data_IF_649344703013
#
_entry.id   IF_649344703013
#
_cell.length_a   1.000
_cell.length_b   1.000
_cell.length_c   1.000
_cell.angle_alpha   90.00
_cell.angle_beta   90.00
_cell.angle_gamma   90.00
#
_symmetry.space_group_name_H-M   'P 1'
#
loop_
_entity.id
_entity.type
_entity.pdbx_description
1 polymer ?
#
# COMPACT_ATOMS: atom_id res chain seq x y z
N UNK A 1 6.11 8.03 34.20
CA UNK A 1 6.01 7.25 34.99
C UNK A 1 4.88 6.51 34.31
N UNK A 2 5.34 5.05 33.86
CA UNK A 2 4.34 4.24 33.04
C UNK A 2 4.81 2.99 32.54
N UNK A 3 5.95 3.16 32.20
CA UNK A 3 6.71 1.71 31.12
C UNK A 3 7.07 0.16 32.41
N UNK A 4 7.25 0.99 33.54
CA UNK A 4 8.01 -0.36 34.44
C UNK A 4 6.35 -0.84 35.20
N UNK A 5 5.23 -0.24 35.31
CA UNK A 5 4.26 -0.21 36.09
C UNK A 5 3.63 -1.43 35.16
N UNK A 6 3.62 -1.13 33.39
CA UNK A 6 3.04 -1.95 32.32
C UNK A 6 3.68 -3.44 32.45
N UNK A 7 4.74 -3.31 32.70
CA UNK A 7 5.99 -4.62 32.82
C UNK A 7 4.81 -5.30 33.84
N UNK A 8 4.84 -4.86 34.85
CA UNK A 8 4.64 -5.81 36.45
C UNK A 8 3.13 -6.23 36.31
N UNK A 9 2.32 -5.12 35.62
CA UNK A 9 1.20 -5.49 35.24
C UNK A 9 0.95 -6.84 34.48
N UNK A 10 1.87 -7.16 33.02
CA UNK A 10 1.85 -7.89 32.47
C UNK A 10 1.99 -9.33 32.83
N UNK A 11 3.51 -9.18 33.99
CA UNK A 11 3.59 -10.43 34.31
C UNK A 11 2.92 -11.21 34.98
N UNK A 12 2.10 -10.22 36.05
CA UNK A 12 1.37 -10.61 37.32
C UNK A 12 -0.28 -10.95 36.27
N UNK A 13 -0.66 -10.49 35.45
CA UNK A 13 -2.02 -10.86 34.72
C UNK A 13 -2.07 -11.59 33.89
N UNK A 14 -0.91 -11.50 32.84
CA UNK A 14 -1.28 -12.60 31.81
C UNK A 14 -1.34 -14.05 31.89
N UNK A 15 -0.44 -14.56 33.08
CA UNK A 15 -0.85 -16.37 33.32
C UNK A 15 -2.07 -16.45 33.81
N UNK A 16 -2.98 -15.42 34.33
CA UNK A 16 -4.48 -15.54 34.73
C UNK A 16 -5.16 -15.79 33.31
N UNK A 17 -4.93 -14.38 32.55
CA UNK A 17 -5.79 -14.28 31.68
C UNK A 17 -5.64 -14.62 29.93
N UNK A 18 -4.31 -15.23 29.88
CA UNK A 18 -3.91 -15.72 28.34
C UNK A 18 -4.77 -16.58 27.51
N UNK A 19 -4.95 -17.60 28.22
CA UNK A 19 -6.16 -18.08 27.76
C UNK A 19 -7.60 -17.48 27.46
N UNK A 20 -7.72 -16.71 27.60
CA UNK A 20 -9.00 -15.58 26.83
C UNK A 20 -8.47 -14.33 26.34
N UNK A 21 -7.23 -14.60 25.49
CA UNK A 21 -6.46 -13.66 24.95
C UNK A 21 -6.92 -14.35 23.52
N UNK A 22 -7.81 -13.53 22.59
CA UNK A 22 -8.09 -13.69 21.45
C UNK A 22 -7.19 -12.69 20.11
N UNK A 23 -7.01 -11.11 20.26
CA UNK A 23 -6.24 -11.02 19.62
C UNK A 23 -5.06 -10.38 20.36
N UNK A 24 -4.15 -10.33 19.61
CA UNK A 24 -2.49 -10.21 20.06
C UNK A 24 -1.98 -8.67 19.32
N UNK A 25 -1.47 -7.96 19.31
CA UNK A 25 -1.15 -6.72 19.10
C UNK A 25 0.60 -6.91 19.32
N UNK A 26 1.14 -7.12 18.40
CA UNK A 26 2.73 -6.52 18.64
C UNK A 26 3.69 -5.88 17.90
N UNK A 27 3.84 -5.11 18.24
CA UNK A 27 5.46 -3.87 17.81
C UNK A 27 6.52 -4.41 17.82
N UNK A 28 7.36 -4.39 16.65
CA UNK A 28 8.44 -5.20 16.46
C UNK A 28 9.51 -4.11 16.14
N UNK A 29 10.43 -3.44 17.00
CA UNK A 29 11.82 -2.81 16.60
C UNK A 29 13.02 -3.95 16.35
N UNK A 30 13.58 -4.03 15.59
CA UNK A 30 14.54 -5.27 15.14
C UNK A 30 15.46 -5.15 16.03
N UNK A 31 16.36 -4.24 17.43
CA UNK A 31 17.51 -4.48 18.03
C UNK A 31 17.09 -5.41 19.71
N UNK A 32 16.19 -5.36 19.96
CA UNK A 32 15.93 -6.15 21.24
C UNK A 32 15.68 -7.66 21.62
N UNK A 33 16.67 -8.47 22.02
CA UNK A 33 16.67 -10.02 22.16
C UNK A 33 16.04 -9.70 23.71
N UNK A 34 15.40 -8.62 24.71
CA UNK A 34 14.38 -8.80 25.30
C UNK A 34 13.61 -8.87 25.10
N UNK A 35 12.80 -7.97 24.48
CA UNK A 35 11.85 -8.06 23.69
C UNK A 35 11.60 -9.49 22.63
N UNK A 36 12.38 -10.35 22.03
CA UNK A 36 12.18 -11.86 21.72
C UNK A 36 11.69 -12.35 22.81
N UNK A 37 12.51 -12.53 24.02
CA UNK A 37 12.10 -13.61 25.22
C UNK A 37 11.08 -13.24 25.96
N UNK A 38 10.44 -12.34 25.67
CA UNK A 38 8.99 -11.51 26.42
C UNK A 38 7.78 -11.82 25.30
N UNK A 39 8.31 -11.77 24.16
CA UNK A 39 7.06 -12.42 23.20
C UNK A 39 6.84 -13.84 22.87
N UNK A 40 8.26 -14.43 22.91
CA UNK A 40 8.20 -16.69 23.54
C UNK A 40 7.16 -16.23 24.37
N UNK A 41 7.59 -15.66 25.61
CA UNK A 41 6.81 -16.34 26.62
C UNK A 41 5.01 -15.55 26.78
N UNK A 42 4.65 -14.65 25.63
CA UNK A 42 3.90 -14.25 25.78
C UNK A 42 2.67 -15.36 24.95
N UNK A 43 3.27 -15.65 23.53
CA UNK A 43 2.77 -16.43 23.04
C UNK A 43 2.69 -17.87 23.07
N UNK A 44 3.79 -18.21 24.11
CA UNK A 44 3.39 -19.49 24.89
C UNK A 44 2.58 -19.88 25.98
N UNK A 45 2.13 -18.73 26.05
CA UNK A 45 1.07 -19.09 27.38
C UNK A 45 -0.38 -18.03 26.51
N UNK A 46 -0.56 -17.54 25.52
CA UNK A 46 -1.52 -17.40 24.76
C UNK A 46 -2.01 -18.02 23.69
N UNK A 47 -2.42 -19.42 23.84
CA UNK A 47 -2.34 -20.44 22.94
C UNK A 47 -3.86 -20.18 22.12
N UNK A 48 -4.34 -19.68 22.59
CA UNK A 48 -6.38 -19.03 21.86
C UNK A 48 -6.06 -17.71 21.17
N UNK A 49 -5.11 -17.29 20.66
CA UNK A 49 -5.11 -15.98 19.65
C UNK A 49 -5.65 -16.29 18.52
N UNK A 50 -6.42 -15.88 17.73
CA UNK A 50 -7.01 -16.13 16.84
C UNK A 50 -7.18 -14.93 15.55
N UNK A 51 -6.51 -13.61 16.06
CA UNK A 51 -5.95 -12.43 15.61
C UNK A 51 -4.61 -12.01 15.98
N UNK A 52 -3.74 -11.88 14.68
CA UNK A 52 -2.83 -11.21 15.07
C UNK A 52 -2.57 -9.66 14.19
N UNK A 53 -1.82 -8.65 15.13
CA UNK A 53 -1.43 -7.98 14.03
C UNK A 53 0.20 -7.68 14.86
N UNK A 54 0.88 -7.44 13.78
CA UNK A 54 2.32 -7.27 13.54
C UNK A 54 2.39 -5.73 13.17
N UNK A 55 3.24 -4.76 14.02
CA UNK A 55 3.75 -3.56 13.36
C UNK A 55 4.94 -3.77 12.69
N UNK A 56 5.67 -3.53 11.72
CA UNK A 56 7.29 -3.12 12.36
C UNK A 56 7.53 -1.98 12.00
N UNK A 57 8.86 -1.25 13.32
CA UNK A 57 9.25 0.06 13.35
C UNK A 57 10.69 -0.35 12.83
N UNK A 58 11.01 0.96 12.16
CA UNK A 58 12.57 1.35 11.82
C UNK A 58 13.41 1.52 13.23
N UNK A 59 14.16 0.71 13.22
CA UNK A 59 15.58 1.08 14.15
C UNK A 59 16.08 2.03 13.85
N UNK A 60 15.31 3.28 14.31
CA UNK A 60 16.14 4.75 14.70
C UNK A 60 17.07 4.63 15.39
N UNK A 61 18.46 3.71 15.45
CA UNK A 61 19.68 3.97 15.80
C UNK A 61 20.12 4.20 14.84
N UNK A 62 20.03 5.70 14.53
CA UNK A 62 21.49 6.86 13.85
C UNK A 62 22.93 5.84 13.11
N UNK A 63 23.31 5.24 14.27
CA UNK A 63 24.96 4.55 14.28
C UNK A 63 24.87 3.57 12.77
N UNK A 64 24.27 3.38 12.54
CA UNK A 64 24.13 2.51 11.12
C UNK A 64 24.37 2.63 10.07
N UNK A 65 26.15 2.98 10.15
CA UNK A 65 26.72 3.09 8.92
C UNK A 65 26.64 1.66 8.36
N UNK A 66 26.48 1.76 6.65
CA UNK A 66 26.35 0.62 6.12
C UNK A 66 26.33 -0.73 6.49
N UNK A 67 24.82 -0.84 6.11
CA UNK A 67 24.25 -2.15 5.73
C UNK A 67 23.87 -2.36 4.37
N UNK A 68 24.66 -1.27 3.15
CA UNK A 68 24.66 -1.35 2.10
C UNK A 68 24.92 -2.95 1.40
N UNK A 69 24.99 -3.61 0.58
CA UNK A 69 25.19 -4.75 -0.02
C UNK A 69 24.67 -6.30 0.10
N UNK A 70 23.65 -6.45 -0.81
CA UNK A 70 23.40 -8.01 -1.11
C UNK A 70 22.97 -9.19 -0.03
N UNK A 71 22.85 -8.64 1.81
CA UNK A 71 21.74 -9.92 2.57
C UNK A 71 20.68 -9.47 2.27
N UNK A 72 20.34 -10.86 1.71
CA UNK A 72 18.99 -11.18 1.60
C UNK A 72 18.01 -11.36 2.73
N UNK A 73 17.32 -10.23 3.72
CA UNK A 73 16.72 -9.44 3.89
C UNK A 73 16.09 -11.14 5.23
N UNK A 74 16.22 -11.68 5.96
CA UNK A 74 15.67 -13.27 6.23
C UNK A 74 14.80 -12.01 7.99
N UNK A 75 12.83 -13.34 7.78
CA UNK A 75 12.31 -12.71 8.71
C UNK A 75 13.31 -12.21 10.12
N UNK A 76 13.22 -11.41 11.10
CA UNK A 76 13.75 -11.19 11.89
C UNK A 76 13.61 -12.65 13.02
N UNK A 77 14.31 -13.28 13.85
CA UNK A 77 14.18 -14.72 14.38
C UNK A 77 13.11 -14.69 15.70
N UNK A 78 12.60 -13.41 15.67
CA UNK A 78 11.61 -13.34 16.88
C UNK A 78 10.18 -14.12 15.87
N UNK A 79 10.36 -13.45 14.43
CA UNK A 79 9.20 -13.95 14.00
C UNK A 79 8.57 -15.49 13.84
N UNK A 80 9.90 -16.63 13.71
CA UNK A 80 9.72 -17.77 14.02
C UNK A 80 8.76 -18.27 15.58
N UNK A 81 8.45 -17.38 16.26
CA UNK A 81 7.48 -17.31 17.10
C UNK A 81 6.50 -16.90 16.89
N UNK A 82 5.87 -16.06 15.99
CA UNK A 82 4.63 -15.73 15.27
C UNK A 82 3.96 -17.18 14.39
N UNK A 83 5.29 -17.67 13.63
CA UNK A 83 5.24 -19.16 13.17
C UNK A 83 4.80 -20.03 13.35
N UNK A 84 4.46 -20.08 15.02
CA UNK A 84 3.48 -21.61 15.73
C UNK A 84 2.50 -21.18 15.62
N UNK A 85 1.71 -19.86 15.82
CA UNK A 85 0.40 -19.29 15.89
C UNK A 85 -0.60 -20.47 14.81
N UNK A 86 -0.33 -21.16 14.59
CA UNK A 86 -1.67 -22.11 14.02
C UNK A 86 -2.97 -22.11 13.90
N UNK A 87 -3.88 -21.22 14.84
CA UNK A 87 -4.84 -20.97 15.25
C UNK A 87 -5.52 -19.85 14.63
N UNK A 88 -4.75 -18.94 14.18
CA UNK A 88 -5.15 -17.62 13.40
C UNK A 88 -5.97 -18.00 12.29
N UNK A 89 -7.08 -16.96 12.31
CA UNK A 89 -7.80 -16.84 11.29
C UNK A 89 -8.28 -15.20 10.79
N UNK A 90 -6.96 -14.47 11.48
CA UNK A 90 -6.78 -12.94 11.04
C UNK A 90 -5.32 -13.08 11.12
N UNK A 91 -4.71 -12.47 10.34
CA UNK A 91 -3.51 -12.07 9.97
C UNK A 91 -3.30 -10.64 9.57
N UNK A 92 -2.49 -9.70 10.06
CA UNK A 92 -2.41 -8.60 10.01
C UNK A 92 -0.84 -8.32 10.05
N UNK A 93 0.06 -7.82 8.88
CA UNK A 93 1.43 -7.45 8.97
C UNK A 93 1.57 -5.95 8.48
N UNK A 94 1.81 -4.86 8.77
CA UNK A 94 1.68 -3.46 8.45
C UNK A 94 3.72 -3.47 8.69
N UNK A 95 4.28 -3.27 7.52
CA UNK A 95 5.70 -2.73 7.31
C UNK A 95 5.56 -0.95 7.40
N UNK A 96 6.66 -0.91 8.23
CA UNK A 96 6.08 0.75 8.41
C UNK A 96 7.74 1.47 7.98
N UNK A 97 8.82 0.42 7.50
CA UNK A 97 10.15 0.37 7.06
C UNK A 97 9.98 0.40 5.69
N UNK A 98 10.04 1.74 5.06
CA UNK A 98 10.27 1.50 3.31
C UNK A 98 11.49 1.55 2.91
N UNK A 99 12.31 0.81 3.70
CA UNK A 99 13.64 0.37 3.00
C UNK A 99 13.72 -1.37 3.45
N UNK A 100 13.14 -1.55 4.29
CA UNK A 100 13.13 -2.96 4.74
C UNK A 100 12.00 -3.89 4.05
N UNK A 101 11.89 -3.77 3.02
CA UNK A 101 10.91 -4.77 1.82
C UNK A 101 11.09 -5.91 2.49
N UNK A 102 9.56 -6.65 2.92
CA UNK A 102 9.76 -8.40 2.63
C UNK A 102 10.07 -9.33 1.33
N UNK A 103 10.89 -10.24 1.33
CA UNK A 103 10.92 -11.14 0.69
C UNK A 103 9.64 -12.29 0.77
N UNK A 104 8.90 -12.66 -0.43
CA UNK A 104 7.68 -13.56 -0.58
C UNK A 104 7.72 -14.63 0.19
N UNK A 105 8.90 -15.41 -0.03
CA UNK A 105 9.24 -16.58 0.68
C UNK A 105 9.31 -16.46 2.53
N UNK A 106 9.76 -15.42 2.64
CA UNK A 106 9.59 -15.35 4.28
C UNK A 106 8.65 -14.92 4.93
N UNK A 107 7.41 -14.56 4.18
CA UNK A 107 6.47 -14.32 4.94
C UNK A 107 5.59 -15.21 4.63
N UNK A 108 5.55 -16.03 3.44
CA UNK A 108 5.36 -17.62 3.42
C UNK A 108 5.57 -18.58 4.17
N UNK A 109 6.82 -18.37 4.73
CA UNK A 109 7.39 -19.72 6.07
C UNK A 109 7.11 -19.13 7.52
N UNK A 110 6.74 -17.36 7.38
CA UNK A 110 6.20 -17.13 8.39
C UNK A 110 4.55 -17.80 8.65
N UNK A 111 4.09 -17.68 7.55
CA UNK A 111 2.43 -18.03 7.88
C UNK A 111 2.39 -19.26 7.32
N UNK A 112 3.36 -20.15 6.66
CA UNK A 112 2.87 -21.60 6.21
C UNK A 112 1.90 -22.78 7.32
N UNK A 113 2.07 -22.42 8.47
CA UNK A 113 1.49 -23.06 9.32
C UNK A 113 -0.20 -22.70 9.79
N UNK A 114 -0.53 -21.35 9.16
CA UNK A 114 -1.72 -20.80 9.85
C UNK A 114 -2.92 -21.15 8.88
N UNK A 115 -2.89 -22.58 8.60
CA UNK A 115 -3.74 -23.04 8.04
C UNK A 115 -5.54 -22.94 7.74
N UNK A 116 -6.13 -21.98 9.24
CA UNK A 116 -6.90 -22.06 9.21
C UNK A 116 -7.66 -20.20 9.02
N UNK A 117 -6.67 -19.48 8.32
CA UNK A 117 -6.45 -18.08 7.95
C UNK A 117 -7.70 -17.87 7.17
N UNK A 118 -8.51 -16.77 7.52
CA UNK A 118 -9.42 -16.74 6.84
C UNK A 118 -9.86 -15.38 5.90
N UNK A 119 -9.04 -14.21 6.87
CA UNK A 119 -8.57 -12.94 6.18
C UNK A 119 -7.06 -13.02 6.58
N UNK A 120 -6.61 -12.05 5.80
CA UNK A 120 -5.01 -11.65 5.53
C UNK A 120 -5.05 -10.48 5.35
N UNK A 121 -4.42 -9.26 6.04
CA UNK A 121 -3.98 -7.88 5.45
C UNK A 121 -2.35 -8.06 5.01
N UNK A 122 -2.01 -7.09 4.03
CA UNK A 122 -0.14 -6.75 3.80
C UNK A 122 -0.46 -5.35 3.41
N UNK A 123 0.49 -4.90 4.08
CA UNK A 123 0.93 -3.36 3.80
C UNK A 123 1.78 -3.69 2.77
N UNK A 124 2.90 -2.90 1.80
CA UNK A 124 4.24 -2.72 1.14
C UNK A 124 4.85 -4.06 0.52
N UNK A 125 3.69 -5.13 0.31
CA UNK A 125 4.53 -6.90 -0.08
C UNK A 125 4.89 -6.10 -1.99
N UNK A 126 6.49 -6.72 -1.33
CA UNK A 126 6.66 -6.02 -2.79
C UNK A 126 6.61 -7.42 -3.66
N UNK A 127 6.02 -6.98 -4.82
CA UNK A 127 5.79 -7.77 -5.78
C UNK A 127 7.39 -8.57 -6.71
N UNK A 128 7.31 -9.81 -6.86
CA UNK A 128 8.35 -10.27 -6.93
C UNK A 128 9.07 -10.46 -8.40
N UNK A 129 8.90 -9.18 -9.12
CA UNK A 129 8.41 -9.37 -10.91
C UNK A 129 9.89 -8.67 -11.17
N UNK A 130 10.57 -8.59 -12.21
CA UNK A 130 11.49 -7.84 -13.46
C UNK A 130 10.86 -6.77 -13.43
N UNK A 131 11.36 -5.20 -14.00
CA UNK A 131 11.07 -4.55 -14.20
C UNK A 131 10.63 -4.45 -15.82
N UNK A 132 10.95 -5.30 -16.95
CA UNK A 132 10.76 -5.86 -17.83
C UNK A 132 8.83 -5.40 -18.71
N UNK A 133 9.11 -4.70 -19.43
CA UNK A 133 7.95 -4.13 -19.98
C UNK A 133 6.63 -5.59 -20.43
N UNK A 134 5.91 -5.24 -20.20
CA UNK A 134 4.26 -5.92 -19.67
C UNK A 134 4.15 -7.31 -21.25
N UNK A 135 4.98 -6.90 -22.50
CA UNK A 135 4.78 -7.55 -23.45
C UNK A 135 6.08 -8.10 -24.48
N UNK A 136 7.05 -8.03 -23.63
CA UNK A 136 8.57 -8.40 -24.14
C UNK A 136 8.30 -9.86 -24.32
N UNK A 137 7.53 -10.62 -23.82
CA UNK A 137 6.93 -12.02 -24.20
C UNK A 137 5.85 -12.12 -24.17
N UNK A 138 5.01 -13.29 -25.19
CA UNK A 138 3.90 -14.23 -25.51
C UNK A 138 3.52 -15.14 -24.62
N UNK A 139 4.10 -15.85 -23.46
CA UNK A 139 4.41 -16.66 -22.60
C UNK A 139 3.84 -16.38 -21.12
N UNK A 140 3.40 -15.66 -21.02
CA UNK A 140 3.39 -15.11 -19.39
C UNK A 140 2.82 -15.32 -18.53
N UNK A 141 1.57 -16.92 -18.79
CA UNK A 141 1.33 -17.98 -18.44
C UNK A 141 2.15 -18.95 -17.22
N UNK A 142 3.04 -18.62 -17.42
CA UNK A 142 3.81 -19.78 -16.17
C UNK A 142 5.01 -19.15 -15.68
N UNK A 143 5.52 -17.88 -15.93
CA UNK A 143 7.14 -17.31 -15.67
C UNK A 143 7.48 -16.64 -14.28
N UNK A 144 6.08 -15.77 -13.76
CA UNK A 144 6.15 -14.91 -12.34
C UNK A 144 4.70 -14.98 -11.86
N UNK A 145 4.63 -16.21 -11.12
CA UNK A 145 3.75 -15.80 -9.86
C UNK A 145 4.46 -15.91 -8.26
N UNK A 146 3.73 -14.75 -7.73
CA UNK A 146 4.23 -14.55 -6.40
C UNK A 146 4.33 -15.44 -5.47
N UNK A 147 4.77 -16.39 -5.06
CA UNK A 147 4.97 -17.45 -3.86
C UNK A 147 4.05 -17.12 -2.76
N UNK A 148 3.83 -16.29 -2.37
CA UNK A 148 2.86 -15.62 -1.74
C UNK A 148 1.84 -15.79 -2.06
N UNK A 149 0.97 -15.32 -2.99
CA UNK A 149 -0.23 -15.30 -3.85
C UNK A 149 -0.59 -16.82 -4.16
N UNK A 150 0.64 -17.69 -4.22
CA UNK A 150 0.38 -19.34 -4.87
C UNK A 150 -0.01 -20.02 -3.49
N UNK A 151 0.97 -19.84 -2.07
CA UNK A 151 0.47 -20.31 -0.85
C UNK A 151 -0.70 -20.09 -0.02
N UNK A 152 -1.10 -18.62 -0.29
CA UNK A 152 -2.63 -17.86 0.11
C UNK A 152 -3.58 -18.64 -0.48
N UNK A 153 -3.54 -18.79 -1.81
CA UNK A 153 -4.42 -19.15 -2.55
C UNK A 153 -4.89 -20.90 -1.98
N UNK A 154 -4.32 -21.47 -1.84
CA UNK A 154 -3.87 -22.59 -1.41
C UNK A 154 -4.67 -23.17 0.02
N UNK A 155 -4.96 -22.22 0.79
CA UNK A 155 -5.69 -22.10 1.74
C UNK A 155 -7.35 -22.24 1.68
N UNK A 156 -7.70 -23.41 2.01
CA UNK A 156 -9.00 -23.81 1.66
C UNK A 156 -10.05 -22.58 2.30
N UNK A 157 -10.07 -22.08 3.40
CA UNK A 157 -10.49 -21.23 4.45
C UNK A 157 -10.32 -19.07 4.16
N UNK A 158 -9.49 -19.00 3.50
CA UNK A 158 -8.85 -17.58 3.11
C UNK A 158 -10.29 -16.86 2.38
N UNK A 159 -11.05 -16.05 2.54
CA UNK A 159 -12.13 -15.53 1.63
C UNK A 159 -11.91 -13.89 2.14
N UNK A 160 -10.65 -13.24 2.31
CA UNK A 160 -10.89 -11.93 2.44
C UNK A 160 -9.50 -11.59 2.52
N UNK A 161 -8.99 -10.44 1.65
CA UNK A 161 -7.78 -9.84 1.36
C UNK A 161 -7.53 -8.52 1.68
N UNK A 162 -6.81 -7.68 2.17
CA UNK A 162 -6.23 -6.38 2.54
C UNK A 162 -5.45 -5.93 1.60
N UNK A 163 -4.73 -5.36 0.69
CA UNK A 163 -3.84 -4.70 0.57
C UNK A 163 -3.86 -3.10 1.00
N UNK A 164 -2.21 -2.83 1.23
CA UNK A 164 -2.22 -1.54 1.10
C UNK A 164 -0.50 -0.28 -0.35
N UNK A 165 -0.67 0.04 -0.58
CA UNK A 165 0.46 0.47 -1.77
C UNK A 165 1.34 -0.89 -2.51
N UNK A 166 0.34 -1.36 -3.08
CA UNK A 166 0.22 -2.67 -4.07
C UNK A 166 0.38 -1.86 -5.54
N UNK A 167 1.66 -2.39 -6.49
CA UNK A 167 1.75 -2.12 -7.85
C UNK A 167 0.38 -2.65 -8.76
N UNK A 168 0.65 -2.57 -10.17
CA UNK A 168 -0.86 -3.07 -10.85
C UNK A 168 -0.03 -4.46 -10.68
N UNK A 169 1.03 -4.56 -11.43
CA UNK A 169 1.67 -5.90 -11.52
C UNK A 169 1.51 -6.84 -10.63
N UNK A 170 1.65 -6.09 -9.33
CA UNK A 170 1.81 -6.95 -7.80
C UNK A 170 -0.17 -7.40 -7.66
N UNK A 171 -1.41 -6.28 -8.34
CA UNK A 171 -2.09 -6.56 -8.04
C UNK A 171 -2.66 -7.67 -8.76
N UNK A 172 -2.22 -7.44 -9.95
CA UNK A 172 -2.77 -8.96 -11.61
C UNK A 172 -2.14 -10.30 -10.77
N UNK A 173 -0.98 -10.11 -10.49
CA UNK A 173 -0.32 -11.69 -10.13
C UNK A 173 -0.65 -12.13 -9.15
N UNK A 174 -1.33 -11.13 -7.69
CA UNK A 174 -1.21 -12.10 -6.60
C UNK A 174 -2.87 -11.96 -6.73
N UNK A 175 -4.07 -11.84 -7.44
CA UNK A 175 -5.22 -11.65 -7.21
C UNK A 175 -5.10 -12.98 -8.61
N UNK A 176 -4.38 -13.30 -9.48
CA UNK A 176 -4.62 -14.62 -10.55
C UNK A 176 -4.97 -15.77 -9.76
N UNK A 177 -4.53 -16.47 -8.81
CA UNK A 177 -4.46 -17.35 -8.09
C UNK A 177 -5.53 -17.58 -7.36
N UNK A 178 -6.45 -16.26 -7.10
CA UNK A 178 -7.86 -16.62 -6.42
C UNK A 178 -8.42 -16.15 -7.30
N UNK A 179 -8.99 -16.77 -8.49
CA UNK A 179 -10.27 -16.26 -9.69
C UNK A 179 -11.00 -17.24 -8.87
N UNK A 180 -11.21 -18.49 -8.28
CA UNK A 180 -12.19 -19.31 -7.77
C UNK A 180 -12.34 -19.09 -5.92
N UNK A 181 -11.70 -18.09 -5.25
CA UNK A 181 -11.67 -18.45 -3.96
C UNK A 181 -11.96 -17.11 -3.17
N UNK A 182 -11.57 -15.90 -3.91
CA UNK A 182 -11.65 -14.81 -3.10
C UNK A 182 -13.84 -14.20 -3.23
N UNK A 183 -13.25 -13.80 -1.98
CA UNK A 183 -14.98 -13.16 -1.61
C UNK A 183 -15.34 -11.79 -1.33
N UNK A 184 -13.98 -11.23 -0.60
CA UNK A 184 -13.88 -9.89 -0.46
C UNK A 184 -12.43 -9.15 -1.14
N UNK A 185 -12.60 -8.36 -1.36
CA UNK A 185 -10.68 -7.60 -1.87
C UNK A 185 -11.20 -6.28 -1.19
N UNK A 186 -10.05 -5.35 -0.23
CA UNK A 186 -9.80 -3.89 0.03
C UNK A 186 -8.86 -3.42 -0.44
N UNK A 187 -8.37 -2.53 -1.51
CA UNK A 187 -7.14 -1.96 -1.82
C UNK A 187 -7.27 -0.37 -1.43
N UNK A 188 -6.02 0.02 -1.01
CA UNK A 188 -6.04 1.36 -0.26
C UNK A 188 -4.17 1.82 -0.48
N UNK A 189 -4.46 2.70 -1.44
CA UNK A 189 -3.42 3.96 -1.79
C UNK A 189 -2.91 2.83 -3.08
N UNK A 190 -3.62 1.75 -3.69
CA UNK A 190 -3.06 0.67 -4.47
C UNK A 190 -4.23 1.34 -6.12
N UNK A 191 -3.34 1.73 -7.25
CA UNK A 191 -2.23 0.91 -7.31
C UNK A 191 -1.16 2.29 -6.76
N UNK A 192 0.17 1.42 -6.99
CA UNK A 192 1.20 2.53 -6.94
C UNK A 192 1.32 3.13 -7.96
N UNK A 193 1.82 4.36 -8.24
CA UNK A 193 2.35 4.88 -9.61
C UNK A 193 3.68 4.56 -10.03
N UNK A 194 4.40 4.64 -10.78
CA UNK A 194 5.72 4.36 -11.02
C UNK A 194 6.17 5.81 -11.47
N UNK A 195 5.73 6.72 -12.26
CA UNK A 195 5.92 8.25 -11.77
C UNK A 195 5.02 9.19 -10.67
N UNK A 196 5.06 8.37 -9.55
CA UNK A 196 4.50 9.04 -8.27
C UNK A 196 3.22 9.00 -8.28
N UNK A 197 2.60 9.37 -7.20
CA UNK A 197 0.89 9.76 -7.15
C UNK A 197 0.42 11.09 -6.87
N UNK A 198 1.27 11.99 -8.84
CA UNK A 198 0.54 12.86 -8.95
C UNK A 198 -1.31 12.97 -8.52
N UNK A 199 -1.96 13.83 -9.10
CA UNK A 199 -3.00 14.30 -8.87
C UNK A 199 -3.85 14.14 -10.15
N UNK A 200 -3.73 13.63 -11.31
CA UNK A 200 -4.00 13.46 -12.43
C UNK A 200 -2.91 11.84 -13.00
N UNK A 201 -2.88 11.31 -12.12
CA UNK A 201 -2.29 10.14 -12.26
C UNK A 201 -3.28 9.19 -12.74
N UNK A 202 -2.96 8.61 -14.19
CA UNK A 202 -3.94 7.88 -14.80
C UNK A 202 -3.44 6.68 -15.41
N UNK A 203 -4.26 5.24 -15.40
CA UNK A 203 -3.48 3.81 -16.47
C UNK A 203 -3.35 4.34 -17.43
N UNK A 204 -1.90 3.80 -17.95
CA UNK A 204 -1.58 3.81 -19.26
C UNK A 204 -2.78 2.41 -19.97
N UNK A 205 -2.97 2.43 -21.20
CA UNK A 205 -4.29 1.62 -21.93
C UNK A 205 -3.54 0.35 -21.67
N UNK A 206 -2.20 -0.10 -21.73
CA UNK A 206 -1.42 -1.48 -21.24
C UNK A 206 -1.70 -2.03 -20.04
N UNK A 207 -2.08 -1.32 -18.99
CA UNK A 207 -2.65 -1.67 -17.97
C UNK A 207 -4.10 -1.65 -17.33
N UNK A 208 -4.77 -0.74 -18.34
CA UNK A 208 -6.20 -1.07 -18.56
C UNK A 208 -7.00 -2.70 -19.28
N UNK A 209 -5.70 -3.44 -19.64
CA UNK A 209 -6.27 -4.44 -20.70
C UNK A 209 -5.73 -5.74 -19.49
N UNK A 210 -5.02 -5.56 -17.87
CA UNK A 210 -4.93 -6.37 -17.34
C UNK A 210 -5.93 -6.58 -16.40
N UNK A 211 -7.11 -7.12 -17.24
CA UNK A 211 -8.46 -7.54 -16.59
C UNK A 211 -8.46 -8.48 -14.82
N UNK A 212 -8.96 -8.67 -13.79
CA UNK A 212 -8.84 -9.26 -12.81
C UNK A 212 -10.47 -10.39 -13.25
N UNK A 213 -10.35 -11.48 -12.95
CA UNK A 213 -11.28 -12.74 -13.16
C UNK A 213 -11.20 -13.21 -11.76
N UNK A 214 -11.95 -12.70 -10.47
CA UNK A 214 -12.39 -12.67 -9.30
C UNK A 214 -13.83 -13.48 -9.34
N UNK A 215 -14.28 -14.71 -9.60
CA UNK A 215 -15.27 -15.43 -10.43
C UNK A 215 -16.64 -15.48 -8.86
N UNK A 216 -15.95 -15.53 -7.34
CA UNK A 216 -16.29 -14.85 -6.27
C UNK A 216 -16.58 -14.03 -5.61
N UNK A 217 -15.84 -12.86 -5.94
CA UNK A 217 -15.61 -11.65 -5.32
C UNK A 217 -16.99 -11.44 -5.55
N UNK A 218 -17.62 -10.48 -4.21
CA UNK A 218 -18.71 -9.99 -3.82
C UNK A 218 -19.05 -8.87 -3.25
N UNK A 219 -17.73 -8.07 -2.67
CA UNK A 219 -17.39 -7.42 -2.00
C UNK A 219 -15.65 -6.54 -2.48
N UNK A 220 -15.87 -5.45 -2.90
CA UNK A 220 -14.58 -4.67 -3.64
C UNK A 220 -15.06 -3.21 -2.70
N UNK A 221 -13.70 -2.97 -2.27
CA UNK A 221 -13.25 -2.01 -1.57
C UNK A 221 -11.99 -1.11 -1.99
N UNK A 222 -12.31 0.33 -2.21
CA UNK A 222 -10.92 0.46 -3.00
C UNK A 222 -10.74 2.17 -2.45
N UNK A 223 -9.76 2.40 -1.85
CA UNK A 223 -9.09 4.22 -2.09
C UNK A 223 -8.07 4.07 -2.76
N UNK A 224 -7.81 4.86 -3.65
CA UNK A 224 -7.01 4.77 -4.88
C UNK A 224 -6.97 6.39 -5.45
N UNK A 225 -5.24 6.85 -5.76
CA UNK A 225 -5.45 8.07 -6.29
C UNK A 225 -5.75 8.11 -7.80
N UNK A 226 -6.12 7.39 -8.13
CA UNK A 226 -6.92 7.20 -9.87
C UNK A 226 -7.76 7.60 -10.02
N UNK A 227 -8.90 8.03 -11.10
CA UNK A 227 -10.18 8.26 -11.39
C UNK A 227 -10.85 6.80 -11.46
N UNK A 228 -11.78 6.65 -11.67
CA UNK A 228 -12.74 5.28 -11.77
C UNK A 228 -12.44 4.55 -12.71
N UNK A 229 -11.69 5.07 -13.80
CA UNK A 229 -11.11 3.88 -14.71
C UNK A 229 -10.55 2.88 -13.85
N UNK A 230 -9.92 2.83 -13.07
CA UNK A 230 -9.36 1.38 -12.34
C UNK A 230 -10.10 0.81 -11.58
N UNK A 231 -11.45 0.67 -11.48
CA UNK A 231 -12.11 -0.21 -11.34
C UNK A 231 -13.04 -0.54 -12.71
N UNK A 232 -12.48 -0.34 -13.83
CA UNK A 232 -12.85 -1.20 -14.97
C UNK A 232 -11.48 -2.33 -15.14
N UNK A 233 -10.49 -2.47 -14.42
CA UNK A 233 -10.28 -3.78 -14.21
C UNK A 233 -10.66 -4.98 -13.32
N UNK A 234 -12.04 -4.75 -13.00
CA UNK A 234 -13.09 -5.72 -11.92
C UNK A 234 -14.02 -5.63 -12.59
N UNK A 235 -13.94 -5.22 -14.52
CA UNK A 235 -15.63 -5.64 -15.20
C UNK A 235 -15.98 -7.52 -15.21
N UNK A 236 -14.88 -8.33 -15.13
CA UNK A 236 -15.05 -9.34 -15.57
C UNK A 236 -15.65 -9.92 -13.73
N UNK A 237 -15.40 -9.47 -13.20
CA UNK A 237 -15.92 -9.70 -11.74
C UNK A 237 -17.03 -9.93 -11.80
N UNK A 238 -18.17 -10.09 -12.17
CA UNK A 238 -19.79 -9.95 -12.54
C UNK A 238 -20.55 -10.46 -11.39
N UNK A 239 -19.70 -11.02 -10.06
CA UNK A 239 -20.87 -11.52 -8.50
C UNK A 239 -20.85 -10.19 -7.84
N UNK A 240 -20.03 -8.97 -8.24
CA UNK A 240 -19.58 -7.84 -7.01
C UNK A 240 -21.26 -7.40 -6.97
N UNK A 241 -21.80 -7.56 -5.26
CA UNK A 241 -22.61 -6.71 -5.02
C UNK A 241 -22.80 -5.49 -4.23
N UNK A 242 -21.24 -5.36 -3.76
CA UNK A 242 -20.91 -4.51 -3.07
C UNK A 242 -19.66 -3.32 -2.98
N UNK A 243 -19.76 -2.09 -3.30
CA UNK A 243 -18.49 -1.36 -3.54
C UNK A 243 -18.22 -0.47 -2.51
N UNK A 244 -17.44 -0.72 -1.82
CA UNK A 244 -16.80 0.86 -0.99
C UNK A 244 -15.79 1.46 -1.80
N UNK A 245 -16.19 3.00 -2.12
CA UNK A 245 -15.02 3.29 -2.68
C UNK A 245 -14.73 4.79 -1.81
N UNK A 246 -13.43 5.33 -1.68
CA UNK A 246 -13.12 6.57 -1.43
C UNK A 246 -13.03 7.62 -2.61
N UNK A 247 -13.83 9.15 -2.32
CA UNK A 247 -13.73 9.92 -3.04
C UNK A 247 -12.71 10.40 -3.16
N UNK A 248 -11.98 11.13 -4.30
CA UNK A 248 -10.71 11.98 -4.12
C UNK A 248 -10.85 12.96 -5.65
N UNK A 249 -9.54 13.78 -5.80
CA UNK A 249 -9.76 15.21 -7.30
C UNK A 249 -10.26 14.34 -8.35
N UNK A 250 -10.58 12.82 -8.59
CA UNK A 250 -10.79 12.42 -9.87
C UNK A 250 -11.87 11.77 -10.01
N UNK A 251 -12.80 11.24 -8.72
CA UNK A 251 -13.55 10.69 -8.70
C UNK A 251 -14.85 11.67 -7.86
N UNK A 252 -15.30 12.75 -8.91
CA UNK A 252 -16.99 13.24 -8.97
C UNK A 252 -18.17 12.53 -8.92
N UNK A 253 -19.21 13.25 -8.45
CA UNK A 253 -20.54 12.26 -8.61
C UNK A 253 -20.94 11.53 -9.96
N UNK A 254 -20.71 12.01 -10.78
CA UNK A 254 -20.67 12.02 -12.22
C UNK A 254 -20.34 10.54 -12.46
N UNK A 255 -18.73 10.29 -12.15
CA UNK A 255 -17.86 9.11 -12.30
C UNK A 255 -18.70 8.30 -11.67
N UNK A 256 -19.28 8.62 -10.29
CA UNK A 256 -20.26 7.38 -9.65
C UNK A 256 -21.47 7.00 -10.14
N UNK A 257 -21.74 8.04 -10.93
CA UNK A 257 -23.20 7.80 -11.89
C UNK A 257 -23.08 6.92 -13.02
N UNK A 258 -21.80 7.06 -13.72
CA UNK A 258 -21.22 6.33 -14.48
C UNK A 258 -20.52 4.78 -14.13
N UNK A 259 -20.49 4.49 -12.71
CA UNK A 259 -20.39 3.53 -12.47
C UNK A 259 -21.59 2.25 -11.77
N UNK A 260 -22.58 2.96 -12.07
CA UNK A 260 -24.32 2.18 -11.64
C UNK A 260 -25.12 2.53 -12.93
N UNK A 261 -25.00 3.04 -14.32
CA UNK A 261 -25.34 3.20 -15.16
C UNK A 261 -26.22 1.77 -15.73
N UNK A 262 -27.65 2.23 -16.07
CA UNK A 262 -28.95 1.19 -15.44
C UNK A 262 -28.66 0.66 -17.01
N UNK A 263 -28.82 1.07 -17.87
CA UNK A 263 -29.24 0.81 -19.36
C UNK A 263 -28.06 -0.03 -19.47
N UNK A 264 -26.70 -0.36 -18.85
CA UNK A 264 -25.41 -1.03 -19.44
C UNK A 264 -24.44 -1.34 -18.29
N UNK A 265 -25.00 -1.79 -16.98
CA UNK A 265 -24.36 -2.03 -15.85
C UNK A 265 -23.13 -2.60 -15.79
N UNK A 266 -21.56 -2.72 -15.98
CA UNK A 266 -20.95 -3.46 -15.70
C UNK A 266 -21.17 -4.79 -14.64
N UNK A 267 -21.69 -4.36 -13.58
CA UNK A 267 -21.95 -5.07 -12.29
C UNK A 267 -23.25 -5.56 -12.32
N UNK A 268 -23.83 -6.26 -12.98
CA UNK A 268 -25.59 -6.43 -13.10
C UNK A 268 -25.94 -6.61 -11.68
N UNK A 269 -25.15 -7.24 -10.83
CA UNK A 269 -25.32 -7.83 -9.27
C UNK A 269 -25.27 -6.79 -8.25
N UNK A 270 -24.43 -5.31 -8.54
CA UNK A 270 -24.84 -4.67 -7.58
C UNK A 270 -25.73 -4.09 -6.44
N UNK A 271 -25.67 -3.96 -5.66
CA UNK A 271 -26.98 -3.50 -4.90
C UNK A 271 -26.36 -2.56 -4.06
N UNK A 272 -24.90 -2.15 -3.36
CA UNK A 272 -24.99 -1.56 -2.68
C UNK A 272 -23.53 -0.66 -3.04
N UNK A 273 -23.89 0.98 -3.08
CA UNK A 273 -22.05 1.74 -3.07
C UNK A 273 -22.12 2.35 -1.75
N UNK A 274 -21.37 2.24 -0.90
CA UNK A 274 -20.87 3.60 -0.06
C UNK A 274 -19.40 4.29 -0.65
N UNK A 275 -20.14 5.44 -0.96
CA UNK A 275 -18.53 6.64 -1.09
C UNK A 275 -18.60 7.33 -0.07
N UNK A 276 -17.25 6.94 0.58
CA UNK A 276 -16.19 7.90 1.51
C UNK A 276 -16.28 8.66 1.16
N UNK A 277 -16.76 10.62 1.25
CA UNK A 277 -16.36 11.38 0.84
C UNK A 277 -15.62 12.28 1.88
N UNK A 278 -14.49 12.23 1.54
CA UNK A 278 -13.25 13.08 2.42
C UNK A 278 -13.49 14.37 2.85
N UNK A 279 -13.86 14.96 1.44
CA UNK A 279 -13.94 16.58 1.48
C UNK A 279 -15.10 17.16 0.64
N UNK A 280 -15.84 17.74 1.84
CA UNK A 280 -17.18 18.08 1.22
C UNK A 280 -17.10 19.53 0.55
N UNK A 281 -17.13 20.07 0.49
CA UNK A 281 -17.60 21.73 -0.11
C UNK A 281 -17.53 22.48 -1.53
N UNK A 282 -16.98 23.56 -2.04
CA UNK A 282 -16.36 24.41 -2.48
C UNK A 282 -16.22 23.86 -4.43
N UNK A 283 -15.60 21.99 -4.55
CA UNK A 283 -15.44 21.66 -5.47
C UNK A 283 -15.71 20.90 -5.70
N UNK A 284 -16.29 19.89 -4.96
CA UNK A 284 -16.97 18.32 -5.04
C UNK A 284 -17.69 18.28 -4.18
N UNK A 285 -18.63 17.29 -4.36
CA UNK A 285 -19.95 16.43 -3.70
C UNK A 285 -20.78 17.16 -2.74
N UNK A 286 -21.50 18.24 -2.86
CA UNK A 286 -21.92 19.18 -2.65
C UNK A 286 -23.27 18.55 -2.46
N UNK A 287 -24.14 18.95 -1.15
CA UNK A 287 -25.47 18.52 -0.62
C UNK A 287 -26.30 18.16 -1.23
N UNK A 288 -26.33 18.84 -2.54
CA UNK A 288 -27.62 18.30 -3.74
C UNK A 288 -26.99 17.81 -4.41
N UNK A 289 -25.32 17.29 -4.94
CA UNK A 289 -25.06 15.96 -6.00
C UNK A 289 -24.82 14.89 -5.29
N UNK A 290 -24.85 15.07 -3.97
CA UNK A 290 -25.11 13.82 -2.67
C UNK A 290 -26.42 12.95 -2.75
N UNK A 291 -27.66 14.16 -2.57
CA UNK A 291 -28.68 13.67 -3.02
C UNK A 291 -29.36 13.55 -3.94
N UNK A 292 -29.33 13.98 -5.21
CA UNK A 292 -29.25 13.65 -6.87
C UNK A 292 -28.43 12.38 -7.14
N UNK A 293 -27.28 12.36 -6.77
CA UNK A 293 -26.58 10.47 -6.37
C UNK A 293 -27.54 9.71 -5.54
N UNK A 294 -27.87 10.02 -4.96
CA UNK A 294 -28.99 8.60 -4.26
C UNK A 294 -29.99 8.33 -5.07
N UNK A 295 -30.97 9.76 -5.58
CA UNK A 295 -32.03 9.52 -6.35
C UNK A 295 -31.25 8.57 -7.79
N UNK A 296 -30.76 8.92 -8.23
CA UNK A 296 -30.04 8.06 -9.68
C UNK A 296 -29.90 6.67 -9.19
N UNK A 297 -28.87 6.17 -8.54
CA UNK A 297 -28.73 5.10 -7.43
C UNK A 297 -29.92 4.57 -6.82
N UNK A 298 -31.18 5.31 -6.34
CA UNK A 298 -32.39 4.49 -6.29
C UNK A 298 -33.01 4.12 -7.59
N UNK A 299 -32.69 4.70 -8.48
CA UNK A 299 -33.65 4.27 -10.16
C UNK A 299 -32.77 3.26 -10.54
N UNK A 300 -31.13 3.18 -10.54
CA UNK A 300 -30.71 2.26 -10.68
C UNK A 300 -31.09 0.65 -9.96
N UNK A 301 -31.68 0.80 -8.71
CA UNK A 301 -32.11 -0.54 -7.91
C UNK A 301 -30.25 -0.49 -7.23
N UNK A 302 -29.54 0.57 -7.13
CA UNK A 302 -28.72 0.36 -6.20
C UNK A 302 -28.67 0.96 -5.09
N UNK A 303 -28.22 0.77 -4.05
CA UNK A 303 -28.30 1.67 -2.88
C UNK A 303 -26.99 2.64 -2.76
N UNK A 304 -26.79 3.60 -3.02
CA UNK A 304 -25.80 4.45 -2.35
C UNK A 304 -26.14 5.02 -1.29
N UNK A 305 -24.72 5.36 -0.69
CA UNK A 305 -24.81 6.09 0.93
C UNK A 305 -23.64 6.89 0.60
N UNK A 306 -23.49 7.60 0.73
CA UNK A 306 -22.47 9.10 0.43
C UNK A 306 -22.40 9.64 1.75
N UNK A 307 -21.24 9.71 2.24
CA UNK A 307 -20.60 10.49 3.98
C UNK A 307 -19.17 9.88 4.68
N UNK A 308 -19.13 9.87 5.36
CA UNK A 308 -17.77 9.78 6.31
C UNK A 308 -18.58 7.89 6.87
N UNK A 309 -17.23 7.78 6.98
CA UNK A 309 -17.20 5.56 6.92
C UNK A 309 -17.62 5.31 8.06
N UNK A 310 -18.58 4.62 8.43
CA UNK A 310 -19.27 4.78 9.77
C UNK A 310 -18.56 3.17 10.59
N UNK A 311 -18.86 3.71 12.05
CA UNK A 311 -18.15 3.30 12.61
C UNK A 311 -17.41 1.69 12.54
N UNK A 312 -18.60 0.66 12.09
CA UNK A 312 -18.49 -0.45 11.31
C UNK A 312 -18.39 -0.72 9.63
N UNK A 313 -17.90 0.23 9.05
CA UNK A 313 -17.56 0.15 7.89
C UNK A 313 -15.84 -0.70 7.62
N UNK A 314 -15.04 -0.47 6.62
CA UNK A 314 -14.12 -1.14 6.19
C UNK A 314 -12.94 -0.66 7.44
N UNK A 315 -12.18 -1.18 7.84
CA UNK A 315 -11.15 -1.40 8.66
C UNK A 315 -10.15 -0.75 8.14
N UNK A 316 -9.51 -0.93 6.81
CA UNK A 316 -8.59 -0.39 6.31
C UNK A 316 -8.57 0.76 5.98
N UNK A 317 -9.84 1.34 5.84
CA UNK A 317 -9.91 3.15 5.59
C UNK A 317 -9.85 4.25 6.60
N UNK A 318 -10.72 3.30 7.90
CA UNK A 318 -10.48 3.77 8.75
C UNK A 318 -9.24 4.17 9.74
N UNK A 319 -8.00 3.23 9.27
CA UNK A 319 -6.97 3.55 9.77
C UNK A 319 -6.41 4.26 9.09
N UNK A 320 -6.07 4.25 7.00
CA UNK A 320 -5.09 5.03 7.00
C UNK A 320 -5.68 6.09 6.41
N UNK A 321 -7.15 6.68 6.78
CA UNK A 321 -7.59 7.53 6.74
C UNK A 321 -7.34 8.78 8.27
N UNK A 322 -6.76 7.82 9.00
CA UNK A 322 -6.35 8.69 10.25
C UNK A 322 -5.03 9.74 9.55
N UNK A 323 -4.10 8.93 8.40
CA UNK A 323 -2.87 9.78 7.99
C UNK A 323 -3.23 10.78 6.66
N UNK A 324 -4.38 10.84 6.70
CA UNK A 324 -4.73 11.93 5.32
C UNK A 324 -5.13 13.38 6.12
N UNK A 325 -4.60 13.43 7.82
CA UNK A 325 -5.31 14.36 8.22
C UNK A 325 -4.60 15.67 7.86
N UNK A 326 -4.66 16.81 6.71
CA UNK A 326 -4.66 17.82 6.00
C UNK A 326 -5.70 18.51 5.16
N UNK A 327 -7.06 17.99 5.68
CA UNK A 327 -8.32 18.78 5.08
C UNK A 327 -9.16 18.86 6.52
N UNK A 328 -10.08 19.99 6.18
CA UNK A 328 -11.12 20.31 6.77
C UNK A 328 -12.06 18.59 6.93
N UNK A 329 -12.50 18.68 7.82
CA UNK A 329 -13.34 17.20 8.69
C UNK A 329 -15.29 17.57 8.58
N UNK A 330 -15.81 17.90 7.26
CA UNK A 330 -17.28 17.85 7.48
C UNK A 330 -17.87 17.17 8.65
N UNK A 331 -19.30 18.13 8.81
CA UNK A 331 -20.35 17.92 9.56
C UNK A 331 -21.21 17.61 8.98
N UNK A 332 -22.64 16.80 9.85
CA UNK A 332 -24.26 16.65 8.87
C UNK A 332 -24.81 18.02 8.62
N UNK A 333 -24.24 18.67 10.14
CA UNK A 333 -25.40 19.65 10.03
C UNK A 333 -24.94 21.41 10.22
N UNK A 334 -23.67 21.09 9.08
CA UNK A 334 -23.10 22.85 8.59
C UNK A 334 -23.86 23.33 7.36
N UNK A 335 -24.50 24.30 7.85
CA UNK A 335 -25.29 25.15 6.53
C UNK A 335 -24.74 25.31 5.98
N UNK A 336 -25.77 25.65 4.90
CA UNK A 336 -24.99 26.15 3.25
C UNK A 336 -24.70 27.34 2.44
N UNK A 337 -24.64 28.17 3.94
CA UNK A 337 -24.41 29.52 3.94
C UNK A 337 -22.88 30.19 3.41
N UNK A 338 -22.55 30.61 2.07
CA UNK A 338 -22.58 31.48 1.47
C UNK A 338 -21.87 31.49 -0.01
N UNK A 339 -22.33 31.73 -0.84
CA UNK A 339 -22.27 31.64 -2.30
C UNK A 339 -21.13 33.42 -2.55
N UNK A 340 -19.91 33.62 -2.06
CA UNK A 340 -19.13 34.53 -2.63
C UNK A 340 -18.54 33.95 -3.73
N UNK A 341 -18.28 34.07 -4.64
CA UNK A 341 -17.53 34.26 -6.09
C UNK A 341 -16.15 35.45 -5.81
N UNK A 342 -15.20 35.35 -5.13
CA UNK A 342 -14.07 35.53 -5.62
C UNK A 342 -12.93 35.21 -6.76
N UNK A 343 -13.23 35.65 -7.53
CA UNK A 343 -12.01 35.45 -8.81
C UNK A 343 -10.26 36.07 -8.09
N UNK A 344 -9.79 34.84 -7.96
CA UNK A 344 -8.58 35.14 -7.58
C UNK A 344 -7.25 34.58 -9.12
N UNK A 345 -7.62 35.39 -9.91
CA UNK A 345 -6.39 35.31 -11.09
C UNK A 345 -5.51 35.51 -10.59
N UNK A 346 -4.55 34.51 -11.37
CA UNK A 346 -3.56 34.45 -11.15
C UNK A 346 -2.53 35.74 -11.78
N UNK A 347 -1.87 36.70 -11.04
CA UNK A 347 -0.89 37.59 -11.61
C UNK A 347 0.38 37.16 -11.19
N UNK A 348 1.17 36.97 -11.91
CA UNK A 348 2.86 37.30 -12.03
C UNK A 348 3.15 37.97 -12.93
N UNK A 349 3.64 39.22 -11.48
CA UNK A 349 4.47 40.47 -12.43
C UNK A 349 5.45 40.37 -11.11
N UNK A 350 6.44 39.91 -11.52
CA UNK A 350 7.65 40.42 -11.12
C UNK A 350 8.12 41.65 -11.47
N UNK A 351 8.72 42.77 -10.66
CA UNK A 351 9.17 44.18 -10.75
C UNK A 351 10.46 44.22 -10.34
N UNK A 352 10.79 45.17 -10.55
CA UNK A 352 12.67 45.60 -9.67
C UNK A 352 12.10 46.78 -8.65
N UNK A 353 13.24 46.69 -7.80
CA UNK A 353 13.40 47.81 -7.35
C UNK A 353 14.92 48.36 -6.87
N UNK A 354 15.43 48.67 -7.58
CA UNK A 354 16.94 49.23 -7.50
C UNK A 354 16.12 50.60 -6.36
N UNK A 355 17.07 50.85 -5.38
CA UNK A 355 17.70 52.34 -5.18
C UNK A 355 18.77 52.71 -3.75
N UNK A 356 19.63 53.35 -3.74
CA UNK A 356 20.95 53.32 -3.12
C UNK A 356 20.64 54.24 -1.96
N UNK A 357 21.51 54.07 -0.81
CA UNK A 357 21.88 54.86 -0.51
C UNK A 357 23.39 54.14 0.41
N UNK A 358 24.61 54.06 0.30
CA UNK A 358 25.77 55.22 0.66
C UNK A 358 26.53 55.53 2.23
N UNK A 359 27.40 55.44 2.18
CA UNK A 359 28.09 54.96 3.79
C UNK A 359 28.77 53.27 3.92
N UNK A 360 30.38 53.76 3.33
CA UNK A 360 31.45 53.92 4.54
C UNK A 360 31.25 53.39 5.72
N UNK A 361 32.26 52.71 6.76
CA UNK A 361 33.29 52.50 6.08
C UNK A 361 34.42 52.03 7.15
N UNK A 362 35.67 50.97 7.44
CA UNK A 362 36.45 50.55 6.78
C UNK A 362 37.20 49.28 6.36
N UNK A 363 37.87 48.48 5.57
CA UNK A 363 39.27 49.14 5.13
C UNK A 363 40.25 48.21 5.60
N UNK A 364 41.03 46.89 5.28
CA UNK A 364 42.12 46.12 5.60
C UNK A 364 42.50 45.12 4.45
N UNK A 365 43.73 45.36 3.53
CA UNK A 365 44.56 44.15 3.03
C UNK A 365 44.98 43.14 4.04
N UNK A 366 45.14 42.39 2.49
CA UNK A 366 46.57 41.42 2.87
C UNK A 366 46.92 40.41 1.64
N UNK A 367 47.92 40.90 1.05
CA UNK A 367 48.07 39.88 -0.48
C UNK A 367 48.46 38.62 -0.28
N UNK A 368 48.21 37.93 -1.60
CA UNK A 368 48.27 36.41 -1.72
C UNK A 368 48.65 35.89 -3.30
N UNK A 369 49.06 36.51 -4.24
CA UNK A 369 49.92 36.14 -5.21
C UNK A 369 50.12 34.69 -4.99
N UNK A 370 49.77 34.31 -6.38
CA UNK A 370 50.42 33.52 -7.37
C UNK A 370 51.12 31.99 -7.53
N UNK A 371 51.53 31.41 -8.46
CA UNK A 371 51.10 30.81 -9.35
C UNK A 371 51.66 29.77 -9.97
N UNK A 372 51.15 29.48 -11.27
CA UNK A 372 51.87 28.36 -12.27
C UNK A 372 52.61 26.93 -11.90
N UNK A 373 52.41 26.32 -12.83
CA UNK A 373 53.48 25.05 -13.28
C UNK A 373 53.45 23.92 -12.99
N UNK A 374 54.02 22.86 -13.93
CA UNK A 374 53.91 22.40 -14.84
C UNK A 374 54.06 20.75 -15.31
N UNK A 375 53.47 20.23 -16.56
CA UNK A 375 54.04 19.18 -17.52
C UNK A 375 54.06 17.96 -16.86
N UNK A 376 53.16 17.08 -17.52
CA UNK A 376 53.10 16.45 -18.55
C UNK A 376 54.50 15.41 -18.64
N UNK A 377 54.30 14.06 -18.38
CA UNK A 377 55.66 12.64 -19.87
C UNK A 377 54.96 11.71 -18.95
N UNK A 378 54.88 11.07 -20.57
CA UNK A 378 54.93 9.84 -20.85
C UNK A 378 54.91 8.35 -20.13
N UNK A 379 55.22 7.52 -20.84
CA UNK A 379 55.50 6.17 -21.13
C UNK A 379 54.96 4.61 -20.75
N UNK A 380 54.01 4.07 -21.48
CA UNK A 380 53.94 2.41 -21.96
C UNK A 380 54.81 1.24 -20.77
N UNK A 381 53.62 0.65 -20.84
CA UNK A 381 54.04 -0.87 -20.38
C UNK A 381 52.79 -1.82 -20.67
N UNK A 382 52.46 -2.06 -21.44
CA UNK A 382 52.42 -3.55 -22.11
C UNK A 382 51.86 -4.70 -21.20
N UNK A 383 51.64 -6.13 -22.07
CA UNK A 383 51.76 -7.29 -22.09
C UNK A 383 50.65 -7.98 -20.46
N UNK A 384 50.51 -9.07 -20.96
CA UNK A 384 49.59 -10.61 -20.77
C UNK A 384 48.27 -11.19 -19.93
N UNK A 385 47.29 -11.12 -21.00
CA UNK A 385 47.06 -12.82 -20.52
C UNK A 385 45.47 -13.38 -20.26
N UNK A 386 44.82 -13.93 -20.81
CA UNK A 386 43.93 -14.93 -20.44
C UNK A 386 42.34 -14.84 -19.16
N UNK A 387 41.30 -15.17 -19.57
CA UNK A 387 40.93 -16.24 -20.08
C UNK A 387 39.55 -15.61 -20.87
N UNK A 388 38.95 -16.49 -21.40
CA UNK A 388 39.01 -17.77 -21.69
C UNK A 388 37.18 -18.44 -22.14
N UNK A 389 37.05 -18.10 -23.34
CA UNK A 389 35.48 -18.30 -24.02
C UNK A 389 35.50 -20.04 -24.16
N UNK A 390 34.27 -20.17 -24.09
CA UNK A 390 33.83 -21.74 -24.57
C UNK A 390 32.32 -21.97 -24.31
N UNK A 391 31.77 -22.21 -25.44
CA UNK A 391 30.71 -22.23 -25.81
C UNK A 391 30.11 -23.36 -26.40
N UNK A 392 28.99 -24.40 -26.28
CA UNK A 392 28.43 -24.74 -27.45
C UNK A 392 28.80 -26.37 -27.11
N UNK A 393 28.40 -27.68 -27.29
CA UNK A 393 26.94 -28.00 -27.21
C UNK A 393 26.33 -29.17 -28.88
N UNK A 394 26.49 -29.99 -28.59
CA UNK A 394 26.39 -30.88 -29.41
C UNK A 394 26.41 -32.31 -28.80
N UNK A 395 25.24 -33.45 -29.21
CA UNK A 395 25.05 -34.40 -28.38
C UNK A 395 24.40 -35.41 -28.98
N UNK A 396 24.05 -35.96 -30.29
CA UNK A 396 23.01 -36.79 -30.88
C UNK A 396 23.25 -38.33 -30.49
N UNK A 397 22.30 -38.92 -29.74
CA UNK A 397 22.39 -40.51 -29.66
C UNK A 397 20.85 -40.87 -30.27
N UNK A 398 21.31 -41.85 -31.23
CA UNK A 398 19.80 -43.02 -31.39
C UNK A 398 19.99 -44.12 -30.30
#
# INVERSE_FOLDING_TARGET
MGIEQGKELVQDLLPRYARHVRRLIVELAFSFQAIIRRLRNILEACINVTELVGYLGNDYNEDHEYFTNNLVHPIPTSFHLIAQLRNLTYFRLDNLDDQNIFQEESLVDLIRNMVHLVHIRLSDVPASFPTAPIFACSHFDQQFRSPLAVFLASLSSLRIIDFTRLSIRGLHAFCFPFEDSLVSLSLCDTPLSISGNDRWARLSESELQSVLRLSKLRKLSVSTPYSTEFLSLFRDCHNITNIHLVANYQIGPRDIEALIEHDNPTWILLKFLLVHVVHVGKRSFRPTEISDLIAYGAEAGVVVECGRLPSDGNRLFKEYGMSIRRGYVWRPDEPSDNGSEEHSEERDEGQMRDNRSEGQDEGHDIEGRRDDQSEASNESRSDDQREGQTAERTGENT
#
